data_IF_885148206811
#
_entry.id   IF_885148206811
#
_cell.length_a   1.000
_cell.length_b   1.000
_cell.length_c   1.000
_cell.angle_alpha   90.00
_cell.angle_beta   90.00
_cell.angle_gamma   90.00
#
_symmetry.space_group_name_H-M   'P 1'
#
loop_
_entity.id
_entity.type
_entity.pdbx_description
1 polymer ?
#
# COMPACT_ATOMS: atom_id res chain seq x y z
N UNK A 1 -36.83 12.32 18.44
CA UNK A 1 -35.70 13.12 17.80
C UNK A 1 -34.93 11.79 16.48
N UNK A 2 -34.98 12.24 15.24
CA UNK A 2 -34.71 12.18 14.34
C UNK A 2 -33.52 11.54 14.09
N UNK A 3 -32.45 9.76 14.14
CA UNK A 3 -31.20 10.05 14.21
C UNK A 3 -30.48 10.64 12.88
N UNK A 4 -29.26 11.14 13.58
CA UNK A 4 -28.53 11.83 12.16
C UNK A 4 -28.24 11.15 11.01
N UNK A 5 -28.29 11.68 9.94
CA UNK A 5 -28.55 11.02 8.46
C UNK A 5 -26.62 10.70 8.38
N UNK A 6 -26.95 9.04 8.05
CA UNK A 6 -25.56 8.50 7.72
C UNK A 6 -24.67 9.05 7.08
N UNK A 7 -23.27 9.25 7.20
CA UNK A 7 -22.47 10.10 6.38
C UNK A 7 -22.56 9.56 4.93
N UNK A 8 -22.04 10.09 4.09
CA UNK A 8 -21.95 9.62 3.33
C UNK A 8 -20.29 8.88 2.81
N UNK A 9 -19.92 7.73 2.25
CA UNK A 9 -18.87 7.07 2.19
C UNK A 9 -18.93 6.12 0.71
N UNK A 10 -17.08 5.84 0.50
CA UNK A 10 -17.04 5.62 -1.13
C UNK A 10 -16.06 4.71 -0.44
N UNK A 11 -16.01 3.44 -1.69
CA UNK A 11 -15.30 2.66 -1.33
C UNK A 11 -14.92 2.51 -2.99
N UNK A 12 -13.62 2.21 -2.71
CA UNK A 12 -12.96 2.82 -4.12
C UNK A 12 -12.20 1.30 -4.18
N UNK A 13 -12.85 0.78 -5.68
CA UNK A 13 -12.44 -0.35 -5.84
C UNK A 13 -11.24 -0.16 -6.97
N UNK A 14 -9.85 -0.44 -6.49
CA UNK A 14 -9.04 -0.20 -7.83
C UNK A 14 -8.57 -1.75 -8.32
N UNK A 15 -8.17 -1.73 -9.44
CA UNK A 15 -8.28 -2.95 -10.74
C UNK A 15 -7.41 -2.51 -11.81
N UNK A 16 -6.19 -3.54 -12.32
CA UNK A 16 -5.23 -3.91 -12.96
C UNK A 16 -4.72 -4.93 -13.90
N UNK A 17 -5.19 -5.53 -14.55
CA UNK A 17 -5.28 -6.52 -15.26
C UNK A 17 -5.37 -7.83 -14.25
N UNK A 18 -6.82 -7.68 -13.96
CA UNK A 18 -7.39 -8.56 -12.48
C UNK A 18 -8.54 -9.21 -13.01
N UNK A 19 -8.48 -9.76 -14.31
CA UNK A 19 -9.44 -10.58 -15.04
C UNK A 19 -10.33 -11.76 -14.34
N UNK A 20 -8.94 -12.35 -14.07
CA UNK A 20 -9.60 -13.71 -12.94
C UNK A 20 -10.46 -13.31 -11.40
N UNK A 21 -10.38 -12.31 -11.27
CA UNK A 21 -10.68 -11.94 -9.82
C UNK A 21 -11.60 -11.05 -9.62
N UNK A 22 -11.81 -9.42 -10.59
CA UNK A 22 -12.22 -8.49 -10.56
C UNK A 22 -13.86 -9.16 -10.03
N UNK A 23 -14.48 -10.10 -10.75
CA UNK A 23 -16.10 -10.50 -10.29
C UNK A 23 -16.34 -10.47 -8.87
N UNK A 24 -15.07 -11.41 -7.72
CA UNK A 24 -15.31 -11.47 -6.77
C UNK A 24 -14.96 -10.36 -6.06
N UNK A 25 -14.61 -9.23 -5.85
CA UNK A 25 -14.44 -8.32 -5.81
C UNK A 25 -15.62 -7.29 -5.73
N UNK A 26 -16.26 -7.04 -6.95
CA UNK A 26 -17.00 -6.33 -7.39
C UNK A 26 -18.37 -6.93 -6.23
N UNK A 27 -18.57 -8.12 -6.61
CA UNK A 27 -19.58 -8.78 -5.79
C UNK A 27 -19.46 -8.79 -4.30
N UNK A 28 -18.33 -8.84 -3.48
CA UNK A 28 -18.14 -7.99 -2.61
C UNK A 28 -18.01 -6.64 -2.21
N UNK A 29 -18.14 -6.10 -2.92
CA UNK A 29 -18.30 -3.92 -3.54
C UNK A 29 -19.68 -3.67 -2.97
N UNK A 30 -20.74 -4.49 -3.98
CA UNK A 30 -21.92 -4.81 -4.27
C UNK A 30 -22.81 -5.27 -3.27
N UNK A 31 -22.09 -6.32 -2.36
CA UNK A 31 -22.60 -6.61 -1.19
C UNK A 31 -22.40 -6.14 0.45
N UNK A 32 -22.09 -4.77 0.00
CA UNK A 32 -21.83 -4.23 1.44
C UNK A 32 -23.55 -3.52 2.03
N UNK A 33 -23.43 -3.66 3.24
CA UNK A 33 -24.78 -3.44 3.73
C UNK A 33 -25.17 -1.49 4.00
N UNK A 34 -24.45 -0.99 3.33
CA UNK A 34 -24.52 0.43 4.23
C UNK A 34 -25.25 1.47 2.77
N UNK A 35 -26.40 2.05 3.53
CA UNK A 35 -26.87 2.43 2.86
C UNK A 35 -26.34 3.38 2.19
N UNK A 36 -25.96 4.50 2.62
CA UNK A 36 -25.67 5.92 2.21
C UNK A 36 -23.79 5.61 1.38
N UNK A 37 -23.57 4.48 0.54
CA UNK A 37 -22.41 4.29 0.16
C UNK A 37 -22.34 4.77 -1.75
N UNK A 38 -21.44 5.28 -1.91
CA UNK A 38 -20.77 5.16 -3.22
C UNK A 38 -20.22 4.38 -3.76
N UNK A 39 -19.34 3.75 -4.98
CA UNK A 39 -19.02 3.03 -4.66
C UNK A 39 -17.94 3.12 -6.49
N UNK A 40 -17.17 3.84 -6.33
CA UNK A 40 -15.75 4.17 -7.53
C UNK A 40 -15.53 3.20 -7.45
N UNK A 41 -15.36 2.03 -9.04
CA UNK A 41 -14.82 1.36 -9.60
C UNK A 41 -13.97 2.03 -10.96
N UNK A 42 -12.18 1.92 -10.08
CA UNK A 42 -11.00 3.01 -10.79
C UNK A 42 -10.35 1.52 -11.68
N UNK A 43 -10.81 1.23 -13.07
CA UNK A 43 -9.75 0.92 -13.92
C UNK A 43 -8.21 1.30 -14.34
N UNK A 44 -7.24 0.86 -14.08
CA UNK A 44 -5.91 1.50 -14.50
C UNK A 44 -4.99 0.92 -15.59
N UNK A 45 -6.43 1.11 -16.78
CA UNK A 45 -5.61 1.18 -18.61
C UNK A 45 -5.37 -0.35 -18.33
N UNK A 46 -6.25 -1.45 -17.85
CA UNK A 46 -5.97 -2.98 -18.05
C UNK A 46 -6.10 -3.53 -19.54
N UNK A 47 -5.29 -4.26 -19.59
CA UNK A 47 -4.93 -4.56 -21.32
C UNK A 47 -5.62 -6.35 -21.34
N UNK A 48 -6.46 -7.04 -20.26
CA UNK A 48 -6.86 -7.98 -20.10
C UNK A 48 -8.50 -8.31 -20.48
N UNK A 49 -9.20 -8.87 -20.01
CA UNK A 49 -10.50 -8.97 -19.81
C UNK A 49 -11.35 -8.36 -18.63
N UNK A 50 -10.16 -7.58 -17.74
CA UNK A 50 -11.18 -6.68 -16.47
C UNK A 50 -11.84 -5.98 -16.70
N UNK A 51 -11.94 -4.78 -17.84
CA UNK A 51 -12.92 -4.07 -17.98
C UNK A 51 -14.41 -4.25 -18.34
N UNK A 52 -14.08 -5.49 -19.53
CA UNK A 52 -15.35 -6.14 -19.83
C UNK A 52 -16.03 -7.04 -18.92
N UNK A 53 -15.33 -7.94 -17.91
CA UNK A 53 -15.86 -8.15 -16.51
C UNK A 53 -16.23 -7.20 -15.39
N UNK A 54 -16.11 -6.29 -15.51
CA UNK A 54 -16.06 -5.05 -14.84
C UNK A 54 -17.70 -4.48 -15.25
N UNK A 55 -18.10 -4.53 -16.85
CA UNK A 55 -19.12 -4.44 -16.93
C UNK A 55 -20.09 -5.15 -17.41
N UNK A 56 -19.96 -6.07 -17.60
CA UNK A 56 -20.63 -7.71 -17.30
C UNK A 56 -21.26 -7.69 -15.80
N UNK A 57 -20.14 -7.33 -15.20
CA UNK A 57 -20.98 -7.46 -13.20
C UNK A 57 -21.98 -6.06 -13.09
N UNK A 58 -21.73 -5.28 -13.61
CA UNK A 58 -22.75 -4.36 -13.21
C UNK A 58 -23.94 -4.02 -14.36
N UNK A 59 -24.09 -5.43 -15.40
CA UNK A 59 -25.25 -4.89 -15.90
C UNK A 59 -26.61 -5.06 -15.40
N UNK A 60 -27.06 -4.58 -15.37
CA UNK A 60 -28.55 -4.57 -14.56
C UNK A 60 -28.47 -4.41 -13.45
N UNK A 61 -27.53 -4.19 -12.77
CA UNK A 61 -27.33 -3.42 -11.24
C UNK A 61 -28.72 -2.85 -10.86
N UNK A 62 -29.11 -3.18 -10.06
CA UNK A 62 -30.97 -2.50 -9.45
C UNK A 62 -30.12 -2.43 -7.66
N UNK A 63 -29.23 -2.27 -7.78
CA UNK A 63 -28.66 -2.71 -6.19
C UNK A 63 -29.18 -0.88 -5.38
N UNK A 64 -28.88 -0.76 -4.20
CA UNK A 64 -29.03 1.04 -3.40
C UNK A 64 -28.15 1.65 -3.95
N UNK A 65 -26.80 1.30 -3.87
CA UNK A 65 -25.28 1.84 -4.20
C UNK A 65 -25.28 2.49 -5.72
N UNK A 66 -24.82 3.96 -5.25
CA UNK A 66 -24.50 4.75 -6.25
C UNK A 66 -23.07 4.23 -6.63
N UNK A 67 -22.76 3.73 -7.74
CA UNK A 67 -22.22 3.21 -8.85
C UNK A 67 -20.98 4.19 -9.81
N UNK A 68 -19.97 4.02 -9.65
CA UNK A 68 -19.38 5.46 -10.47
C UNK A 68 -17.91 4.00 -11.67
N UNK A 69 -17.89 3.83 -12.34
CA UNK A 69 -17.08 3.52 -13.34
C UNK A 69 -16.01 4.62 -14.17
N UNK A 70 -14.53 4.11 -13.78
CA UNK A 70 -13.55 4.72 -14.25
C UNK A 70 -12.42 3.95 -14.78
N UNK A 71 -12.11 4.53 -16.17
CA UNK A 71 -11.56 3.99 -16.89
C UNK A 71 -10.11 4.89 -17.23
N UNK A 72 -9.05 4.57 -16.79
CA UNK A 72 -7.93 5.73 -17.16
C UNK A 72 -7.73 5.05 -18.79
N UNK A 73 -7.27 6.13 -19.60
CA UNK A 73 -6.49 6.35 -20.92
C UNK A 73 -5.30 5.74 -20.65
N UNK A 74 -4.49 5.97 -19.38
CA UNK A 74 -3.18 5.45 -19.11
C UNK A 74 -2.64 4.88 -18.10
N UNK A 75 -1.95 3.96 -17.67
CA UNK A 75 -1.56 3.49 -16.33
C UNK A 75 -0.96 4.62 -15.45
N UNK A 76 -1.38 4.81 -15.15
CA UNK A 76 -1.45 5.78 -13.79
C UNK A 76 -0.34 5.36 -12.34
N UNK A 77 -0.49 3.77 -12.16
CA UNK A 77 -0.20 3.37 -10.88
C UNK A 77 -0.90 3.77 -9.83
N UNK A 78 -0.89 2.84 -8.85
CA UNK A 78 -1.87 2.56 -7.43
C UNK A 78 -1.79 3.88 -6.97
N UNK A 79 -0.82 4.94 -6.84
CA UNK A 79 -0.82 6.09 -6.06
C UNK A 79 -1.86 7.12 -7.32
N UNK A 80 -1.36 6.97 -8.51
CA UNK A 80 -1.70 8.06 -9.14
C UNK A 80 -3.49 7.77 -9.56
N UNK A 81 -3.68 6.34 -9.48
CA UNK A 81 -5.12 6.04 -9.81
C UNK A 81 -6.11 6.30 -8.45
N UNK A 82 -5.49 6.21 -7.66
CA UNK A 82 -6.41 6.69 -6.00
C UNK A 82 -6.27 7.63 -5.91
N UNK A 83 -4.87 9.12 -6.49
CA UNK A 83 -5.62 10.37 -6.62
C UNK A 83 -6.84 10.63 -7.40
N UNK A 84 -6.89 10.48 -8.73
CA UNK A 84 -7.92 10.71 -9.15
C UNK A 84 -9.24 10.36 -8.94
N UNK A 85 -9.06 8.86 -8.27
CA UNK A 85 -10.32 8.36 -7.72
C UNK A 85 -11.25 9.05 -6.63
N UNK A 86 -10.04 9.36 -6.02
CA UNK A 86 -10.76 10.10 -4.20
C UNK A 86 -11.00 11.01 -5.00
N UNK A 87 -10.39 12.14 -5.87
CA UNK A 87 -11.18 13.37 -6.47
C UNK A 87 -12.29 13.46 -7.31
N UNK A 88 -12.69 12.10 -7.97
CA UNK A 88 -13.95 11.72 -8.31
C UNK A 88 -14.92 11.37 -7.40
N UNK A 89 -14.60 11.24 -6.37
CA UNK A 89 -15.92 10.58 -5.36
C UNK A 89 -16.23 11.73 -3.79
N UNK A 90 -17.55 11.56 -3.60
CA UNK A 90 -17.89 11.98 -2.67
C UNK A 90 -17.96 11.95 -1.18
N UNK A 91 -16.99 11.03 -1.14
CA UNK A 91 -17.39 10.15 0.37
C UNK A 91 -16.73 10.65 1.72
N UNK A 92 -17.07 11.33 2.61
CA UNK A 92 -15.92 11.88 4.03
C UNK A 92 -15.31 10.90 4.72
N UNK A 93 -15.51 9.22 3.95
CA UNK A 93 -14.35 8.31 4.73
C UNK A 93 -14.71 7.20 3.26
N UNK A 94 -13.51 6.82 2.48
CA UNK A 94 -12.98 6.56 2.09
C UNK A 94 -12.23 5.26 2.34
N UNK A 95 -12.92 4.14 1.83
CA UNK A 95 -12.54 2.02 2.10
C UNK A 95 -11.43 2.31 0.88
N UNK A 96 -10.38 1.73 0.92
CA UNK A 96 -9.81 1.31 0.02
C UNK A 96 -9.82 -0.31 -0.44
N UNK A 97 -9.84 -0.89 -1.78
CA UNK A 97 -10.29 -2.51 -1.83
C UNK A 97 -9.58 -2.52 -3.25
N UNK A 98 -8.91 -3.32 -3.03
CA UNK A 98 -8.37 -4.36 -4.61
C UNK A 98 -8.87 -5.24 -5.25
N UNK A 99 -8.53 -5.22 -6.61
CA UNK A 99 -9.64 -6.15 -7.53
C UNK A 99 -9.62 -7.45 -7.14
N UNK A 100 -8.51 -7.93 -6.66
CA UNK A 100 -7.93 -9.54 -5.96
C UNK A 100 -8.25 -9.40 -4.96
N UNK A 101 -8.99 -8.52 -3.86
CA UNK A 101 -9.38 -9.00 -2.40
C UNK A 101 -11.37 -9.17 -2.49
N UNK A 102 -11.68 -9.69 -1.80
CA UNK A 102 -13.16 -9.45 -1.37
C UNK A 102 -13.18 -8.90 0.26
N UNK A 103 -14.51 -7.83 -0.15
CA UNK A 103 -15.16 -6.79 1.16
C UNK A 103 -15.72 -7.76 1.76
N UNK A 104 -15.81 -8.07 3.33
CA UNK A 104 -16.87 -8.75 3.81
C UNK A 104 -18.04 -8.02 4.01
N UNK A 105 -19.71 -8.50 3.84
CA UNK A 105 -21.03 -7.84 3.95
C UNK A 105 -21.21 -6.40 4.68
N UNK A 106 -20.49 -6.57 5.88
CA UNK A 106 -20.66 -5.86 7.09
C UNK A 106 -18.98 -4.74 6.89
N UNK A 107 -18.14 -4.86 6.04
CA UNK A 107 -17.23 -3.82 6.49
C UNK A 107 -17.48 -2.38 6.50
N UNK A 108 -17.59 -2.26 5.70
CA UNK A 108 -18.31 -0.89 6.04
C UNK A 108 -19.43 -0.28 6.58
N UNK A 109 -20.39 -0.84 6.96
CA UNK A 109 -20.89 -0.46 8.41
C UNK A 109 -20.26 -0.52 9.29
N UNK A 110 -19.76 -1.33 9.82
CA UNK A 110 -18.99 -1.73 11.24
C UNK A 110 -18.01 -0.89 11.47
N UNK A 111 -16.87 -0.33 10.21
CA UNK A 111 -16.22 0.84 10.08
C UNK A 111 -16.57 2.05 10.59
N UNK A 112 -17.37 2.00 9.83
CA UNK A 112 -18.45 3.43 9.92
C UNK A 112 -18.82 3.54 11.38
N UNK A 113 -19.70 2.39 11.46
CA UNK A 113 -20.06 2.70 13.50
C UNK A 113 -19.04 3.02 14.53
N UNK A 114 -17.82 2.39 14.02
CA UNK A 114 -16.53 2.43 15.30
C UNK A 114 -16.58 4.07 14.86
N UNK A 115 -16.29 4.38 13.75
CA UNK A 115 -15.87 5.88 13.68
C UNK A 115 -16.32 6.78 14.13
N UNK A 116 -17.83 6.97 14.38
CA UNK A 116 -19.04 7.52 14.34
C UNK A 116 -18.95 7.36 16.22
N UNK A 117 -18.73 5.91 17.09
CA UNK A 117 -18.49 6.12 18.28
C UNK A 117 -17.48 6.60 18.79
N UNK A 118 -16.42 7.14 17.69
CA UNK A 118 -15.22 7.71 18.41
C UNK A 118 -15.32 8.93 17.92
N UNK A 119 -17.08 9.88 17.68
CA UNK A 119 -16.83 11.07 17.39
C UNK A 119 -16.31 11.59 15.90
N UNK A 120 -16.02 10.60 15.37
CA UNK A 120 -15.21 10.90 13.90
C UNK A 120 -14.17 11.84 14.25
N UNK A 121 -13.05 11.29 15.23
CA UNK A 121 -11.66 11.70 15.24
C UNK A 121 -10.95 10.71 14.37
N UNK A 122 -11.31 9.66 14.65
CA UNK A 122 -10.25 8.76 13.43
C UNK A 122 -9.94 9.23 11.95
N UNK A 123 -8.75 9.43 11.85
CA UNK A 123 -8.54 9.97 10.59
C UNK A 123 -8.22 8.71 9.41
N UNK A 124 -7.73 7.60 10.04
CA UNK A 124 -7.30 5.99 9.47
C UNK A 124 -7.66 5.29 10.71
N UNK A 125 -8.46 4.27 10.16
CA UNK A 125 -9.12 3.21 10.44
C UNK A 125 -8.17 2.10 9.93
N UNK A 126 -7.32 1.26 10.06
CA UNK A 126 -7.28 -0.33 9.77
C UNK A 126 -7.77 -0.93 10.60
N UNK A 127 -8.41 -2.21 9.68
CA UNK A 127 -9.11 -3.53 10.07
C UNK A 127 -8.20 -4.91 9.58
N UNK A 128 -8.37 -5.69 10.85
CA UNK A 128 -7.60 -6.79 10.13
C UNK A 128 -8.10 -7.74 9.15
N UNK A 129 -7.71 -8.65 8.85
CA UNK A 129 -7.98 -9.57 7.08
C UNK A 129 -8.34 -11.08 7.71
N UNK A 130 -9.05 -11.39 7.19
CA UNK A 130 -8.68 -13.33 6.70
C UNK A 130 -8.01 -13.22 5.08
N UNK A 131 -6.43 -13.88 5.62
CA UNK A 131 -5.29 -14.91 4.58
C UNK A 131 -5.80 -15.46 3.82
N UNK A 132 -6.34 -14.90 2.44
CA UNK A 132 -7.06 -16.47 1.51
C UNK A 132 -5.92 -16.58 0.46
N UNK A 133 -6.10 -17.85 0.03
CA UNK A 133 -5.05 -18.02 -1.25
C UNK A 133 -5.70 -18.20 -2.42
N UNK A 134 -5.29 -18.55 -3.33
CA UNK A 134 -5.65 -18.36 -5.09
C UNK A 134 -6.74 -19.09 -4.99
N UNK A 135 -6.94 -20.33 -4.37
CA UNK A 135 -8.15 -21.11 -4.92
C UNK A 135 -9.60 -20.19 -3.57
N UNK A 136 -9.31 -18.99 -2.91
CA UNK A 136 -10.30 -18.60 -1.86
C UNK A 136 -10.60 -19.48 -0.40
N UNK A 137 -10.13 -20.06 -0.61
CA UNK A 137 -9.81 -20.85 0.81
C UNK A 137 -9.19 -19.95 1.85
N UNK A 138 -9.65 -19.79 2.82
CA UNK A 138 -9.21 -18.86 4.21
C UNK A 138 -8.14 -19.88 4.87
N UNK A 139 -7.25 -19.19 5.21
CA UNK A 139 -5.96 -20.01 5.58
C UNK A 139 -5.70 -19.12 7.41
N UNK A 140 -6.45 -18.24 7.59
CA UNK A 140 -6.22 -17.83 8.68
C UNK A 140 -6.33 -16.40 8.85
N UNK A 141 -5.91 -15.29 10.10
CA UNK A 141 -6.51 -14.18 10.00
C UNK A 141 -5.23 -13.25 10.04
N UNK A 142 -5.11 -12.43 9.13
CA UNK A 142 -3.74 -11.44 8.94
C UNK A 142 -3.85 -10.10 10.17
N UNK A 143 -3.73 -9.63 11.21
CA UNK A 143 -2.91 -8.87 12.19
C UNK A 143 -2.35 -7.88 11.94
N UNK A 144 -3.00 -6.34 11.69
CA UNK A 144 -2.21 -5.30 11.07
C UNK A 144 -1.53 -4.78 12.89
N UNK A 145 -0.65 -4.11 12.64
CA UNK A 145 -0.23 -3.26 13.71
C UNK A 145 -1.13 -2.37 14.86
N UNK A 146 -1.00 -2.14 16.14
CA UNK A 146 -1.49 -1.33 16.94
C UNK A 146 -1.38 -0.05 16.77
N UNK A 147 -2.25 0.58 15.91
CA UNK A 147 -2.00 2.14 15.13
C UNK A 147 -2.18 3.20 16.35
N UNK A 148 -2.83 2.81 17.23
CA UNK A 148 -2.76 4.07 18.41
C UNK A 148 -2.21 3.64 19.40
N UNK A 149 -0.91 3.42 19.23
CA UNK A 149 0.40 3.19 20.27
C UNK A 149 1.25 3.94 18.99
N UNK A 150 1.43 4.28 18.07
CA UNK A 150 2.00 5.62 17.61
C UNK A 150 1.25 7.05 18.07
N UNK A 151 2.28 7.87 18.76
CA UNK A 151 1.33 8.66 19.14
C UNK A 151 2.50 10.12 18.47
N UNK A 152 3.31 9.76 17.63
CA UNK A 152 4.06 10.56 16.89
C UNK A 152 4.99 9.85 15.94
N UNK A 153 5.42 10.69 14.85
CA UNK A 153 6.16 10.49 14.26
C UNK A 153 7.29 9.46 14.67
N UNK A 154 8.46 9.84 15.60
CA UNK A 154 9.17 9.52 16.67
C UNK A 154 8.81 7.76 16.77
N UNK A 155 7.86 7.51 17.47
CA UNK A 155 7.26 6.36 17.41
C UNK A 155 7.17 5.52 16.34
N UNK A 156 6.92 5.96 14.77
CA UNK A 156 6.62 5.02 13.77
C UNK A 156 8.78 5.25 13.05
N UNK A 157 9.19 6.29 13.17
CA UNK A 157 10.41 5.73 12.80
C UNK A 157 11.35 5.14 13.40
N UNK A 158 11.41 4.73 14.99
CA UNK A 158 11.84 3.56 15.22
C UNK A 158 11.18 1.99 14.71
N UNK A 159 10.34 2.24 14.72
CA UNK A 159 9.93 0.81 13.94
C UNK A 159 8.37 1.37 13.35
N UNK A 160 7.99 1.26 12.21
CA UNK A 160 7.01 1.33 11.50
C UNK A 160 5.98 0.29 11.35
N UNK A 161 4.63 0.56 11.61
CA UNK A 161 3.64 -0.57 11.63
C UNK A 161 3.34 -1.58 10.56
N UNK A 162 2.75 -2.80 10.73
CA UNK A 162 2.65 -3.79 10.01
C UNK A 162 1.32 -3.08 9.40
N UNK A 163 1.59 -2.65 8.06
CA UNK A 163 -0.41 -2.37 7.79
C UNK A 163 -0.42 -3.12 6.39
N UNK A 164 -1.96 -2.93 5.87
CA UNK A 164 -2.14 -3.06 4.59
C UNK A 164 -3.55 -1.99 4.02
N UNK A 165 -2.95 -1.82 3.03
CA UNK A 165 -4.15 -0.62 2.32
C UNK A 165 -5.45 -1.29 1.83
N UNK A 166 -5.85 -2.70 1.39
CA UNK A 166 -6.87 -3.18 1.54
C UNK A 166 -8.08 -3.37 2.74
N UNK A 167 -6.93 -3.52 3.77
CA UNK A 167 -7.80 -3.28 5.33
C UNK A 167 -8.25 -1.51 5.91
N UNK A 168 -7.50 -0.73 5.20
CA UNK A 168 -7.67 0.78 5.33
C UNK A 168 -9.19 1.73 5.24
N UNK A 169 -9.24 2.27 5.64
CA UNK A 169 -10.70 3.23 5.19
C UNK A 169 -9.86 4.76 5.87
N UNK A 170 -9.74 6.17 4.87
CA UNK A 170 -9.62 7.14 5.90
C UNK A 170 -10.11 8.32 5.27
N UNK A 171 -10.45 9.09 5.94
CA UNK A 171 -11.08 10.43 5.85
C UNK A 171 -10.58 11.11 4.72
N UNK A 172 -11.63 11.85 4.26
CA UNK A 172 -11.35 12.86 3.01
C UNK A 172 -9.93 13.89 3.83
N UNK A 173 -10.65 14.50 4.95
CA UNK A 173 -9.84 15.72 5.04
C UNK A 173 -8.15 15.14 5.80
N UNK A 174 -7.79 13.98 5.44
CA UNK A 174 -6.41 13.21 5.85
C UNK A 174 -5.75 13.44 4.40
N UNK A 175 -6.90 12.47 3.61
CA UNK A 175 -6.49 13.05 2.28
C UNK A 175 -6.05 14.11 1.34
N UNK A 176 -6.88 15.44 1.72
CA UNK A 176 -7.04 16.89 1.29
C UNK A 176 -5.61 17.58 1.94
N UNK A 177 -5.30 17.54 3.33
CA UNK A 177 -4.70 18.24 4.18
C UNK A 177 -3.05 17.80 3.30
N UNK A 178 -2.87 16.87 3.20
CA UNK A 178 -1.78 17.00 2.39
C UNK A 178 -1.49 16.60 0.81
N UNK A 179 -2.58 17.09 0.11
CA UNK A 179 -2.54 17.29 -1.23
C UNK A 179 -2.92 16.18 -2.15
N UNK A 180 -3.48 15.16 -1.33
CA UNK A 180 -3.67 14.33 -2.48
C UNK A 180 -2.71 12.76 -2.15
N UNK A 181 -2.47 11.57 -2.70
CA UNK A 181 -1.92 10.54 -3.10
C UNK A 181 -0.54 11.05 -4.55
N UNK A 182 0.86 11.30 -3.98
CA UNK A 182 1.78 11.50 -4.41
C UNK A 182 2.01 10.33 -6.06
N UNK A 183 2.02 10.96 -7.55
CA UNK A 183 1.85 9.94 -8.87
C UNK A 183 3.39 9.01 -8.44
N UNK A 184 3.19 7.77 -8.75
CA UNK A 184 4.31 6.94 -8.86
C UNK A 184 4.93 6.02 -7.44
N UNK A 185 3.65 6.46 -6.05
CA UNK A 185 3.95 5.75 -4.96
C UNK A 185 3.10 4.64 -5.40
N UNK A 186 4.07 3.54 -4.26
CA UNK A 186 3.13 2.32 -4.49
C UNK A 186 2.54 1.63 -2.76
N UNK A 187 3.90 2.38 -2.19
CA UNK A 187 3.20 2.13 -0.64
C UNK A 187 1.88 3.43 -0.22
N UNK A 188 0.85 3.38 -0.66
CA UNK A 188 -0.11 4.14 -0.36
C UNK A 188 -0.68 4.06 0.79
N UNK A 189 -0.68 2.66 1.73
CA UNK A 189 -0.96 2.49 2.83
C UNK A 189 -0.37 2.92 4.17
N UNK A 190 1.57 2.77 3.38
CA UNK A 190 2.04 3.73 4.52
C UNK A 190 1.96 4.65 4.74
N UNK A 191 1.90 5.74 3.40
CA UNK A 191 2.03 6.97 3.55
C UNK A 191 0.81 7.47 4.04
N UNK A 192 -0.32 7.21 4.09
CA UNK A 192 -1.37 7.58 4.60
C UNK A 192 -1.10 6.90 6.00
N UNK A 193 -1.02 6.19 6.82
CA UNK A 193 -0.61 5.43 8.01
C UNK A 193 0.49 6.60 8.52
N UNK A 194 1.34 6.83 7.74
CA UNK A 194 2.63 7.97 8.56
C UNK A 194 1.79 9.56 8.73
N UNK A 195 1.12 10.28 8.12
CA UNK A 195 0.09 11.24 8.05
C UNK A 195 -0.62 10.75 8.98
N UNK A 196 -2.06 9.80 9.39
CA UNK A 196 -2.55 10.02 10.81
C UNK A 196 -1.37 9.72 11.68
N UNK A 197 -0.53 8.80 12.19
CA UNK A 197 0.39 9.06 13.26
C UNK A 197 0.79 10.32 13.43
N UNK A 198 1.18 10.71 12.49
CA UNK A 198 2.18 12.52 12.36
C UNK A 198 0.59 13.15 13.26
N UNK A 199 -0.32 12.85 13.12
CA UNK A 199 -1.53 13.61 13.71
C UNK A 199 -2.71 12.76 14.82
N UNK A 200 -1.80 11.89 15.16
CA UNK A 200 -2.09 10.76 16.21
C UNK A 200 -3.80 10.43 16.17
N UNK A 201 -4.08 10.19 15.14
CA UNK A 201 -5.69 10.05 14.32
C UNK A 201 -5.09 8.42 13.69
N UNK A 202 -4.58 7.89 13.86
CA UNK A 202 -4.28 6.57 13.06
C UNK A 202 -4.98 5.32 14.32
N UNK A 203 -6.09 4.62 14.24
CA UNK A 203 -6.98 3.54 14.75
C UNK A 203 -7.02 2.08 14.08
N UNK A 204 -6.20 0.88 15.37
CA UNK A 204 -7.00 -1.00 14.93
C UNK A 204 -8.04 -0.81 15.01
N UNK A 205 -9.40 -1.27 14.03
CA UNK A 205 -9.89 -2.26 14.38
C UNK A 205 -9.70 -3.49 14.31
N UNK A 206 -9.72 -4.00 15.54
CA UNK A 206 -9.08 -5.66 15.75
C UNK A 206 -10.34 -6.45 15.25
N UNK A 207 -10.97 -6.17 13.85
CA UNK A 207 -12.10 -7.08 13.36
C UNK A 207 -11.87 -7.57 11.74
N UNK A 208 -11.49 -8.70 11.55
CA UNK A 208 -11.02 -9.35 9.96
C UNK A 208 -12.32 -8.85 9.10
N UNK A 209 -12.21 -7.79 7.92
CA UNK A 209 -13.83 -7.05 6.81
C UNK A 209 -13.54 -7.28 5.81
N UNK A 210 -11.94 -7.80 5.15
CA UNK A 210 -11.62 -8.14 4.49
C UNK A 210 -11.30 -9.23 4.08
N UNK A 211 -11.33 -10.51 3.28
CA UNK A 211 -10.48 -12.11 2.55
C UNK A 211 -9.30 -11.76 1.70
N UNK A 212 -8.38 -11.14 2.27
CA UNK A 212 -6.87 -10.83 1.38
C UNK A 212 -6.29 -11.88 0.41
N UNK A 213 -6.31 -11.83 -0.62
CA UNK A 213 -5.74 -12.87 -1.54
C UNK A 213 -4.56 -12.42 -1.62
N UNK A 214 -3.64 -13.82 -1.29
CA UNK A 214 -2.03 -13.91 -1.54
C UNK A 214 -1.54 -13.85 -2.70
N UNK A 215 -0.24 -13.36 -3.34
CA UNK A 215 0.24 -13.03 -4.21
C UNK A 215 0.26 -12.00 -5.19
N UNK A 216 -0.72 -11.00 -4.70
CA UNK A 216 -0.86 -9.41 -5.10
C UNK A 216 0.68 -9.47 -5.29
N UNK A 217 0.44 -7.85 -6.21
CA UNK A 217 1.57 -6.82 -6.65
C UNK A 217 3.02 -7.05 -5.69
N UNK A 218 1.88 -7.19 -4.35
CA UNK A 218 3.25 -6.86 -3.39
C UNK A 218 3.99 -7.77 -3.11
N UNK A 219 3.51 -9.05 -3.18
CA UNK A 219 3.93 -10.34 -2.51
C UNK A 219 5.62 -10.61 -2.53
N UNK A 220 5.99 -10.76 -1.64
CA UNK A 220 7.51 -11.24 -1.26
C UNK A 220 8.27 -12.05 -1.75
N UNK A 221 8.16 -11.93 -2.96
CA UNK A 221 9.06 -14.16 -3.49
C UNK A 221 10.27 -13.42 -2.93
N UNK A 222 10.91 -15.04 -2.51
CA UNK A 222 11.99 -15.52 -1.43
C UNK A 222 13.33 -14.84 -2.71
N UNK A 223 14.41 -14.25 -2.54
CA UNK A 223 15.57 -13.97 -3.42
C UNK A 223 16.36 -14.86 -3.20
N UNK A 224 16.20 -15.88 -3.84
CA UNK A 224 17.86 -17.07 -3.80
C UNK A 224 18.71 -16.95 -4.86
N UNK A 225 18.69 -15.60 -5.58
CA UNK A 225 19.78 -15.80 -6.05
C UNK A 225 20.33 -14.18 -6.41
N UNK A 226 21.26 -13.59 -6.78
CA UNK A 226 21.64 -12.34 -6.77
C UNK A 226 20.67 -11.48 -8.18
N UNK A 227 20.04 -11.81 -9.13
CA UNK A 227 19.52 -11.46 -9.83
C UNK A 227 18.47 -11.17 -9.68
N UNK A 228 17.78 -11.82 -8.76
CA UNK A 228 16.47 -11.49 -8.36
C UNK A 228 16.37 -10.34 -7.23
N UNK A 229 17.75 -10.38 -6.28
CA UNK A 229 17.96 -9.29 -5.71
C UNK A 229 17.80 -7.74 -6.04
N UNK A 230 18.91 -7.82 -7.22
CA UNK A 230 19.20 -6.64 -8.04
C UNK A 230 17.82 -5.99 -8.67
N UNK A 231 17.06 -7.00 -9.64
CA UNK A 231 15.56 -6.84 -9.80
C UNK A 231 14.89 -6.24 -9.23
N UNK A 232 14.70 -6.63 -7.66
CA UNK A 232 13.87 -6.10 -6.55
C UNK A 232 14.59 -4.84 -6.32
N UNK A 233 15.61 -4.34 -5.70
CA UNK A 233 16.34 -3.29 -5.87
C UNK A 233 15.81 -2.46 -6.64
N UNK A 234 16.33 -2.62 -8.55
CA UNK A 234 16.04 -1.49 -8.95
C UNK A 234 14.66 -1.18 -9.54
N UNK A 235 13.61 -2.34 -9.54
CA UNK A 235 12.11 -2.36 -9.79
C UNK A 235 11.74 -1.36 -9.01
N UNK A 236 11.71 -1.34 -7.22
CA UNK A 236 11.04 -0.57 -6.59
C UNK A 236 11.91 1.38 -5.87
N UNK A 237 12.82 1.37 -6.22
CA UNK A 237 14.09 2.62 -6.26
C UNK A 237 12.62 3.92 -6.81
N UNK A 238 12.15 3.88 -7.68
CA UNK A 238 11.84 5.52 -8.03
C UNK A 238 9.96 5.69 -7.31
N UNK A 239 9.40 4.27 -6.79
CA UNK A 239 8.36 3.92 -5.96
C UNK A 239 8.80 4.34 -4.43
N UNK A 240 9.86 3.90 -3.99
CA UNK A 240 10.38 4.46 -2.79
C UNK A 240 11.02 5.98 -2.78
N UNK A 241 11.61 6.34 -3.47
CA UNK A 241 12.04 7.59 -3.27
C UNK A 241 10.79 8.13 -3.41
N UNK A 242 9.68 7.92 -4.02
CA UNK A 242 8.56 9.11 -3.83
C UNK A 242 7.59 9.26 -2.80
N UNK A 243 7.86 7.89 -2.34
CA UNK A 243 7.16 7.77 -1.08
C UNK A 243 7.92 8.85 0.16
N UNK A 244 9.14 8.47 0.04
CA UNK A 244 10.42 8.97 0.74
C UNK A 244 10.21 10.53 1.12
N UNK A 245 10.22 10.93 0.10
CA UNK A 245 10.00 12.52 -0.59
C UNK A 245 8.86 12.97 -0.04
N UNK A 246 7.89 12.58 0.16
CA UNK A 246 6.20 13.20 0.31
C UNK A 246 6.35 12.96 1.77
N UNK A 247 6.84 11.76 2.59
CA UNK A 247 6.91 11.56 3.96
C UNK A 247 7.84 12.42 4.48
N UNK A 248 9.16 12.97 4.00
CA UNK A 248 10.04 14.16 4.22
C UNK A 248 8.95 15.39 4.20
N UNK A 249 8.32 15.96 3.54
CA UNK A 249 8.08 16.72 3.25
C UNK A 249 6.82 17.18 4.12
N UNK A 250 5.72 15.92 4.44
CA UNK A 250 4.89 15.99 5.63
C UNK A 250 5.67 15.98 7.07
N UNK A 251 6.55 15.46 7.26
CA UNK A 251 7.37 15.31 8.28
C UNK A 251 7.39 16.67 8.96
N UNK A 252 8.33 17.46 7.93
CA UNK A 252 8.38 18.78 8.03
C UNK A 252 7.40 19.93 8.74
N UNK A 253 6.06 19.54 7.28
CA UNK A 253 5.10 20.27 7.78
C UNK A 253 4.35 19.90 9.07
N UNK A 254 4.63 18.89 9.27
CA UNK A 254 4.51 18.12 11.19
C UNK A 254 5.13 18.86 11.69
N UNK A 255 6.61 19.38 11.69
CA UNK A 255 7.15 19.72 12.79
C UNK A 255 7.70 18.50 13.42
N UNK A 256 7.99 17.29 12.59
CA UNK A 256 8.48 16.13 13.54
C UNK A 256 9.98 16.33 13.59
N UNK A 257 10.36 15.70 14.69
CA UNK A 257 12.19 15.64 15.47
C UNK A 257 12.85 15.74 14.40
N UNK A 258 14.18 16.26 14.45
CA UNK A 258 14.96 16.14 14.28
C UNK A 258 15.97 15.09 14.08
N UNK A 259 15.30 13.72 14.73
CA UNK A 259 15.75 12.37 14.47
C UNK A 259 14.85 11.87 13.39
N UNK A 260 13.70 11.68 13.41
CA UNK A 260 12.94 11.67 12.31
C UNK A 260 12.78 12.05 11.17
N UNK A 261 13.47 13.33 11.14
CA UNK A 261 14.00 13.91 9.47
C UNK A 261 15.41 12.72 9.34
N UNK A 262 16.28 12.94 10.05
CA UNK A 262 17.37 12.02 9.71
C UNK A 262 17.25 10.51 9.41
N UNK A 263 16.03 10.00 9.98
CA UNK A 263 15.79 8.60 9.48
C UNK A 263 15.14 8.77 8.37
N UNK A 264 14.36 9.52 8.06
CA UNK A 264 13.78 9.84 6.54
C UNK A 264 14.61 9.94 5.44
N UNK A 265 15.76 11.33 5.61
CA UNK A 265 17.15 11.23 4.63
C UNK A 265 17.71 10.36 4.69
N UNK A 266 18.06 9.15 5.57
CA UNK A 266 18.93 8.15 5.93
C UNK A 266 18.19 6.96 4.52
N UNK A 267 17.51 6.75 5.02
CA UNK A 267 16.37 5.97 3.78
C UNK A 267 16.70 6.57 2.50
N UNK A 268 16.09 7.73 2.53
CA UNK A 268 15.92 8.37 0.92
C UNK A 268 17.62 8.15 0.21
N UNK A 269 18.11 8.52 1.21
CA UNK A 269 20.00 8.64 0.80
C UNK A 269 20.40 7.28 0.47
N UNK A 270 19.84 6.09 0.75
CA UNK A 270 20.25 4.67 0.19
C UNK A 270 19.75 4.43 -0.98
N UNK A 271 18.05 5.26 -0.83
CA UNK A 271 17.74 4.43 -2.60
C UNK A 271 18.73 5.63 -3.89
N UNK A 272 18.89 6.58 -3.34
CA UNK A 272 19.84 7.75 -4.11
C UNK A 272 20.63 6.80 -4.56
N UNK A 273 21.58 6.48 -3.55
CA UNK A 273 22.52 5.91 -3.43
C UNK A 273 22.74 4.08 -4.52
N UNK A 274 21.53 3.74 -4.30
CA UNK A 274 21.27 2.34 -5.04
C UNK A 274 21.44 2.36 -6.43
N UNK A 275 20.47 3.61 -6.46
CA UNK A 275 20.34 4.19 -8.19
C UNK A 275 21.73 4.55 -9.20
N UNK A 276 22.27 5.03 -8.01
CA UNK A 276 23.51 6.18 -8.98
C UNK A 276 24.74 4.96 -8.70
N UNK A 277 24.54 3.73 -7.89
CA UNK A 277 25.19 2.43 -7.87
C UNK A 277 24.79 1.94 -9.80
N UNK A 278 23.83 1.71 -9.68
CA UNK A 278 23.69 0.66 -11.00
C UNK A 278 23.52 1.55 -12.22
N UNK A 279 23.54 2.63 -11.76
CA UNK A 279 23.59 3.56 -13.15
C UNK A 279 25.08 3.85 -13.71
N UNK A 280 25.96 3.93 -12.85
CA UNK A 280 27.33 4.23 -12.69
C UNK A 280 28.12 2.63 -13.64
N UNK A 281 28.96 3.72 -14.86
CA UNK A 281 29.84 3.24 -15.37
C UNK A 281 31.15 2.60 -14.94
N UNK A 282 31.70 1.28 -15.26
CA UNK A 282 33.05 1.12 -14.59
C UNK A 282 33.31 1.14 -13.43
N UNK A 283 33.78 0.53 -12.62
CA UNK A 283 34.29 0.34 -11.19
C UNK A 283 35.02 1.35 -10.67
N UNK A 284 35.76 2.09 -11.32
CA UNK A 284 36.20 3.33 -10.67
C UNK A 284 35.19 4.66 -9.84
N UNK A 285 33.97 4.76 -10.82
CA UNK A 285 33.02 5.18 -10.45
C UNK A 285 32.50 5.07 -9.74
N UNK A 286 32.16 3.19 -9.55
CA UNK A 286 31.06 3.00 -8.40
C UNK A 286 32.09 3.23 -6.75
N UNK A 287 33.40 3.24 -6.96
CA UNK A 287 33.99 3.24 -5.72
C UNK A 287 34.25 4.65 -5.31
N UNK A 288 34.39 5.36 -6.48
CA UNK A 288 34.17 6.91 -5.95
C UNK A 288 32.48 6.93 -4.78
N UNK A 289 31.39 6.87 -6.00
CA UNK A 289 30.27 6.69 -5.04
C UNK A 289 30.16 6.31 -3.64
N UNK A 290 30.93 5.21 -3.59
CA UNK A 290 31.09 4.82 -2.22
C UNK A 290 31.92 5.27 -0.82
N UNK A 291 32.99 6.12 -1.89
CA UNK A 291 33.33 7.90 -0.95
C UNK A 291 32.37 8.79 -0.90
N UNK A 292 31.88 8.98 -1.73
CA UNK A 292 30.95 10.18 -2.04
C UNK A 292 29.96 9.96 -0.71
N UNK A 293 29.23 8.66 -0.58
CA UNK A 293 28.13 8.69 0.59
C UNK A 293 28.77 8.16 1.74
N UNK A 294 29.77 8.25 2.20
CA UNK A 294 30.25 8.17 3.58
C UNK A 294 29.23 8.18 4.89
N UNK A 295 28.31 8.74 4.73
CA UNK A 295 27.08 8.81 5.44
C UNK A 295 26.47 7.50 5.83
N UNK A 296 26.12 6.46 4.29
CA UNK A 296 26.17 5.64 4.94
C UNK A 296 26.67 4.47 5.19
N UNK A 297 26.39 3.32 5.92
CA UNK A 297 26.94 2.06 6.81
C UNK A 297 27.74 1.53 5.75
N UNK A 298 29.14 1.62 6.16
CA UNK A 298 29.97 1.23 5.10
C UNK A 298 29.85 -0.72 4.50
N UNK A 299 29.37 -1.26 5.33
CA UNK A 299 28.85 -3.05 4.96
C UNK A 299 27.57 -2.53 3.87
N UNK A 300 26.64 -1.74 4.09
CA UNK A 300 25.91 -1.30 3.34
C UNK A 300 26.36 -1.05 1.83
N UNK A 301 27.39 -0.09 2.02
CA UNK A 301 27.78 0.73 0.40
C UNK A 301 28.63 -0.34 -0.12
N UNK A 302 28.99 -1.21 0.67
CA UNK A 302 29.94 -2.44 0.57
C UNK A 302 28.92 -3.79 -0.45
N UNK A 303 28.21 -4.00 0.54
CA UNK A 303 27.14 -4.97 -0.26
C UNK A 303 26.48 -4.58 -1.72
N UNK A 304 26.02 -3.12 -1.47
CA UNK A 304 25.48 -2.44 -3.10
C UNK A 304 26.53 -2.79 -4.00
N UNK A 305 27.66 -1.83 -3.48
CA UNK A 305 28.76 -1.92 -4.58
C UNK A 305 28.80 -3.95 -4.92
N UNK A 306 28.80 -4.76 -4.25
CA UNK A 306 29.18 -6.39 -4.43
C UNK A 306 28.35 -6.46 -5.92
N UNK A 307 26.95 -6.29 -5.56
CA UNK A 307 25.41 -6.20 -6.27
C UNK A 307 25.82 -5.65 -7.82
N UNK A 308 26.28 -4.79 -7.90
CA UNK A 308 26.70 -4.02 -8.98
C UNK A 308 27.29 -3.67 -10.02
N UNK A 309 28.81 -4.64 -9.33
CA UNK A 309 29.90 -4.53 -9.74
C UNK A 309 30.74 -6.03 -10.03
N UNK A 310 30.02 -6.99 -9.01
CA UNK A 310 30.62 -8.41 -9.05
C UNK A 310 29.59 -9.03 -8.16
N UNK A 311 28.26 -9.28 -8.95
CA UNK A 311 27.37 -10.44 -8.22
C UNK A 311 27.40 -11.57 -8.42
N UNK A 312 28.46 -12.07 -8.96
CA UNK A 312 28.79 -13.48 -8.85
C UNK A 312 29.77 -14.41 -7.37
N UNK A 313 30.47 -13.48 -7.06
CA UNK A 313 30.64 -12.76 -5.69
C UNK A 313 30.00 -13.49 -4.62
N UNK A 314 28.90 -13.24 -4.84
CA UNK A 314 27.93 -13.63 -4.10
C UNK A 314 26.97 -15.13 -4.01
N UNK A 315 27.65 -15.88 -5.34
CA UNK A 315 27.34 -17.63 -5.83
C UNK A 315 27.25 -18.14 -4.28
N UNK A 316 28.68 -18.03 -3.41
CA UNK A 316 28.87 -18.72 -2.60
C UNK A 316 27.10 -19.19 -1.31
N UNK A 317 26.94 -17.69 -1.28
CA UNK A 317 26.41 -17.02 -0.59
C UNK A 317 24.88 -17.63 -0.66
N UNK A 318 24.50 -17.66 -1.76
CA UNK A 318 23.25 -17.62 -2.69
C UNK A 318 23.20 -19.48 -2.54
N UNK A 319 24.24 -20.06 -2.71
CA UNK A 319 24.15 -21.82 -2.91
C UNK A 319 23.43 -22.07 -1.10
N UNK A 320 24.19 -21.44 -0.43
CA UNK A 320 23.80 -21.96 0.85
C UNK A 320 22.71 -21.86 1.99
N UNK A 321 22.07 -20.28 1.05
CA UNK A 321 20.90 -20.23 0.93
C UNK A 321 19.77 -20.75 0.75
N UNK A 322 20.12 -21.63 -0.45
CA UNK A 322 19.28 -22.34 -0.82
C UNK A 322 19.27 -23.87 -0.26
N UNK A 323 20.34 -24.22 0.13
CA UNK A 323 20.56 -25.61 0.85
C UNK A 323 19.74 -25.59 2.62
N UNK A 324 19.60 -24.29 2.82
CA UNK A 324 18.53 -23.92 4.06
C UNK A 324 17.44 -23.84 3.96
N UNK A 325 17.01 -23.98 2.31
CA UNK A 325 15.44 -23.23 2.36
C UNK A 325 15.21 -24.32 1.85
N UNK A 326 13.93 -25.18 2.99
CA UNK A 326 12.89 -25.80 2.93
C UNK A 326 11.83 -25.34 2.17
N UNK A 327 11.30 -25.66 0.96
CA UNK A 327 10.24 -24.43 0.52
C UNK A 327 8.81 -25.62 1.22
N UNK A 328 8.14 -24.74 1.58
CA UNK A 328 7.00 -24.77 2.52
C UNK A 328 6.19 -25.65 1.88
N UNK A 329 6.09 -27.68 2.51
CA UNK A 329 5.10 -28.52 1.64
C UNK A 329 4.04 -27.75 1.36
N UNK A 330 3.08 -27.88 0.80
CA UNK A 330 1.34 -27.64 0.59
C UNK A 330 1.27 -28.58 1.48
N UNK A 331 1.14 -28.95 2.95
CA UNK A 331 -0.07 -30.17 3.11
C UNK A 331 -1.13 -29.29 3.44
#
# INVERSE_FOLDING_TARGET
MSSPPLPPVTLLLLCYNQQDTIGEAIAGALGQDYPNLEIVISDDASKDGTVEQIKACLDGYAGPHRIKLLCNPENLGIGGNIDQAVRQSTGELIFIAGGDDVSLPARVSTVVQFWLAHERKPDLIGAYLFDMDQSGKILGTIRIGQLEKYRSLDDWSRSPPHVIGAAQAWTRRLFDRFGGMPKGAVGEDMVMAFRAIGLATAVTLPVPLVNYRRGGLTSKRKALDAATVIKGLTRKINSTKTELRCMLDNARELGASAATLAVLDEKLKKELFIESMFAAQGLGRKIGLCLEYKILPADFRLRILTYAAAPWLLAPFFFLKRLRYRPATHQ
#
